data_IF_329337541314
#
_entry.id   IF_329337541314
#
_cell.length_a   1.000
_cell.length_b   1.000
_cell.length_c   1.000
_cell.angle_alpha   90.00
_cell.angle_beta   90.00
_cell.angle_gamma   90.00
#
_symmetry.space_group_name_H-M   'P 1'
#
loop_
_entity.id
_entity.type
_entity.pdbx_description
1 polymer ?
#
# COMPACT_ATOMS: atom_id res chain seq x y z
N UNK A 1 4.88 48.13 -60.11
CA UNK A 1 4.77 46.59 -59.70
C UNK A 1 5.46 46.07 -58.43
N UNK A 2 4.91 46.74 -57.26
CA UNK A 2 5.27 46.47 -55.57
C UNK A 2 5.26 45.10 -55.18
N UNK A 3 6.49 44.69 -54.77
CA UNK A 3 7.04 43.37 -54.56
C UNK A 3 6.44 43.16 -52.70
N UNK A 4 6.02 41.75 -52.86
CA UNK A 4 5.43 41.45 -51.20
C UNK A 4 6.07 41.12 -50.64
N UNK A 5 6.57 41.58 -49.20
CA UNK A 5 7.12 40.81 -48.29
C UNK A 5 6.38 39.64 -47.75
N UNK A 6 7.21 38.89 -47.20
CA UNK A 6 6.62 37.98 -46.50
C UNK A 6 7.01 37.93 -45.09
N UNK A 7 5.84 37.72 -44.35
CA UNK A 7 6.31 37.86 -42.42
C UNK A 7 6.35 36.61 -42.54
N UNK A 8 7.68 35.92 -41.67
CA UNK A 8 7.24 34.87 -41.63
C UNK A 8 7.32 34.59 -39.66
N UNK A 9 5.62 34.54 -39.41
CA UNK A 9 5.57 34.20 -38.50
C UNK A 9 6.44 32.76 -37.70
N UNK A 10 7.20 32.87 -36.56
CA UNK A 10 7.77 32.03 -35.96
C UNK A 10 6.77 31.61 -34.58
N UNK A 11 6.07 30.47 -34.64
CA UNK A 11 5.79 29.97 -33.30
C UNK A 11 6.80 29.48 -32.55
N UNK A 12 6.75 30.25 -31.23
CA UNK A 12 7.27 29.63 -30.24
C UNK A 12 6.35 28.68 -29.13
N UNK A 13 6.32 27.28 -29.35
CA UNK A 13 5.44 26.65 -28.45
C UNK A 13 6.63 26.73 -26.95
N UNK A 14 5.77 27.03 -26.03
CA UNK A 14 6.36 26.67 -24.55
C UNK A 14 5.68 25.59 -23.90
N UNK A 15 6.83 24.37 -23.88
CA UNK A 15 6.52 23.33 -23.28
C UNK A 15 6.49 23.41 -22.00
N UNK A 16 5.38 23.65 -21.17
CA UNK A 16 5.36 23.66 -19.92
C UNK A 16 5.32 22.25 -19.18
N UNK A 17 6.93 21.73 -18.72
CA UNK A 17 6.66 20.76 -18.18
C UNK A 17 6.23 20.95 -16.55
N UNK A 18 4.86 20.19 -16.15
CA UNK A 18 5.01 19.92 -15.10
C UNK A 18 5.30 18.59 -14.46
N UNK A 19 6.66 18.93 -13.65
CA UNK A 19 7.22 18.55 -12.68
C UNK A 19 6.59 18.12 -11.57
N UNK A 20 6.77 16.80 -10.90
CA UNK A 20 6.64 16.78 -9.61
C UNK A 20 7.42 17.51 -8.75
N UNK A 21 7.17 18.01 -7.34
CA UNK A 21 7.93 18.61 -6.64
C UNK A 21 8.89 17.40 -6.40
N UNK A 22 10.58 17.67 -6.12
CA UNK A 22 11.45 16.64 -5.86
C UNK A 22 11.14 16.44 -3.73
N UNK A 23 11.39 14.98 -4.03
CA UNK A 23 11.55 14.68 -2.41
C UNK A 23 12.04 16.08 -1.64
N UNK A 24 11.60 15.94 -0.37
CA UNK A 24 12.32 16.48 0.97
C UNK A 24 13.68 16.38 1.34
N UNK A 25 14.55 17.36 0.76
CA UNK A 25 16.20 16.60 1.12
C UNK A 25 16.19 16.26 2.66
N UNK A 26 16.67 15.36 3.12
CA UNK A 26 17.06 15.21 4.20
C UNK A 26 17.49 15.49 5.06
N UNK A 27 17.11 15.74 6.49
CA UNK A 27 17.68 17.08 7.35
C UNK A 27 18.97 16.46 8.23
N UNK A 28 20.24 16.86 8.00
CA UNK A 28 21.31 16.14 8.38
C UNK A 28 21.34 16.66 10.17
N UNK A 29 21.90 15.97 10.71
CA UNK A 29 22.15 15.97 12.40
C UNK A 29 23.77 17.21 12.42
N UNK A 30 23.90 17.25 14.37
CA UNK A 30 25.18 18.05 14.06
C UNK A 30 26.02 16.67 14.11
N UNK A 31 25.69 15.71 13.79
CA UNK A 31 26.42 14.06 13.56
C UNK A 31 27.07 13.67 12.22
N UNK A 32 26.40 14.60 11.65
CA UNK A 32 26.08 14.17 9.72
C UNK A 32 25.62 13.52 9.55
N UNK A 33 24.68 12.65 10.55
CA UNK A 33 23.50 11.54 10.15
C UNK A 33 22.39 11.83 9.76
N UNK A 34 21.53 11.74 8.72
CA UNK A 34 20.01 12.29 8.65
C UNK A 34 19.33 12.07 9.93
N UNK A 35 18.77 13.01 10.24
CA UNK A 35 17.57 13.01 11.37
C UNK A 35 16.77 12.21 11.14
N UNK A 36 15.98 11.12 11.73
CA UNK A 36 15.26 10.22 11.42
C UNK A 36 14.20 10.97 11.86
N UNK A 37 13.26 12.08 10.52
CA UNK A 37 12.33 12.52 11.22
C UNK A 37 10.81 11.15 10.98
N UNK A 38 10.11 11.71 11.83
CA UNK A 38 8.43 10.96 12.23
C UNK A 38 8.03 11.02 11.03
N UNK A 39 7.90 9.35 10.46
CA UNK A 39 6.92 9.85 8.96
C UNK A 39 5.61 9.94 9.46
N UNK A 40 5.51 11.55 9.32
CA UNK A 40 3.94 11.82 9.72
C UNK A 40 2.94 12.08 8.65
N UNK A 41 1.48 11.15 8.01
CA UNK A 41 1.21 11.01 7.32
C UNK A 41 -0.29 11.83 7.84
N UNK A 42 -0.51 13.03 6.33
CA UNK A 42 -1.62 13.75 6.88
C UNK A 42 -2.57 13.21 6.01
N UNK A 43 -3.84 13.98 6.15
CA UNK A 43 -5.00 13.16 4.81
C UNK A 43 -4.91 13.50 3.50
N UNK A 44 -4.21 14.81 3.45
CA UNK A 44 -4.03 15.02 2.04
C UNK A 44 -2.87 14.14 1.21
N UNK A 45 -2.26 13.56 2.13
CA UNK A 45 -1.11 12.81 1.64
C UNK A 45 -2.12 10.90 0.98
N UNK A 46 -2.35 10.77 1.64
CA UNK A 46 -3.63 8.98 1.40
C UNK A 46 -3.71 9.31 0.51
N UNK A 47 -4.05 9.85 -1.05
CA UNK A 47 -4.07 9.45 -1.87
C UNK A 47 -2.52 8.77 -2.99
N UNK A 48 -1.99 9.54 -2.81
CA UNK A 48 -0.57 9.40 -3.17
C UNK A 48 -0.11 8.09 -2.40
N UNK A 49 0.48 8.12 -1.25
CA UNK A 49 0.63 6.66 -0.60
C UNK A 49 0.25 5.31 -1.36
N UNK A 50 -1.45 5.89 -1.32
CA UNK A 50 -2.08 4.31 -1.70
C UNK A 50 -1.61 4.38 -3.02
N UNK A 51 -1.56 5.16 -4.06
CA UNK A 51 -1.21 5.16 -5.51
C UNK A 51 0.20 4.35 -5.86
N UNK A 52 1.28 4.91 -4.62
CA UNK A 52 3.08 5.03 -4.74
C UNK A 52 2.90 3.42 -4.04
N UNK A 53 2.25 2.61 -3.18
CA UNK A 53 2.28 1.18 -2.95
C UNK A 53 0.91 0.24 -4.15
N UNK A 54 0.83 0.54 -4.31
CA UNK A 54 -0.21 -0.60 -5.63
C UNK A 54 0.37 -0.35 -7.11
N UNK A 55 1.33 1.20 -7.13
CA UNK A 55 2.09 0.80 -8.20
C UNK A 55 3.67 0.35 -7.95
N UNK A 56 4.38 0.23 -6.85
CA UNK A 56 5.40 -0.77 -6.77
C UNK A 56 4.96 -1.71 -6.17
N UNK A 57 3.86 -2.30 -5.82
CA UNK A 57 3.03 -3.61 -5.60
C UNK A 57 3.16 -4.14 -7.43
N UNK A 58 2.23 -3.47 -7.89
CA UNK A 58 2.42 -4.24 -9.46
C UNK A 58 3.30 -3.58 -10.30
N UNK A 59 4.28 -2.98 -10.13
CA UNK A 59 5.79 -3.30 -10.80
C UNK A 59 6.36 -4.65 -10.73
N UNK A 60 6.17 -5.01 -9.43
CA UNK A 60 7.10 -6.40 -8.94
C UNK A 60 6.20 -7.69 -9.28
N UNK A 61 4.45 -7.55 -9.44
CA UNK A 61 3.82 -8.39 -9.80
C UNK A 61 4.37 -8.61 -11.34
N UNK A 62 4.13 -7.46 -12.46
CA UNK A 62 4.20 -7.67 -13.45
C UNK A 62 6.04 -8.24 -13.98
N UNK A 63 6.74 -7.90 -12.87
CA UNK A 63 8.01 -8.47 -13.25
C UNK A 63 7.93 -10.19 -12.97
N UNK A 64 6.88 -10.63 -12.11
CA UNK A 64 6.91 -12.27 -11.85
C UNK A 64 5.91 -12.47 -12.90
N UNK A 65 5.17 -11.70 -14.26
CA UNK A 65 4.47 -12.33 -15.24
C UNK A 65 3.03 -12.31 -14.29
N UNK A 66 2.62 -11.80 -13.15
CA UNK A 66 1.14 -11.67 -12.43
C UNK A 66 0.37 -10.47 -13.13
N UNK A 67 -0.88 -10.59 -12.91
CA UNK A 67 -1.78 -9.57 -13.45
C UNK A 67 -1.45 -8.66 -12.53
N UNK A 68 -2.20 -7.41 -12.31
CA UNK A 68 -1.83 -5.97 -11.41
C UNK A 68 -3.06 -5.85 -10.68
N UNK A 69 -3.20 -5.68 -9.52
CA UNK A 69 -4.26 -5.49 -8.46
C UNK A 69 -4.40 -4.21 -8.66
N UNK A 70 -6.29 -3.99 -8.32
CA UNK A 70 -6.60 -2.28 -8.20
C UNK A 70 -7.11 -2.44 -7.03
N UNK A 71 -7.64 -1.56 -6.47
CA UNK A 71 -8.44 -1.06 -5.13
C UNK A 71 -9.79 -1.41 -5.08
N UNK A 72 -9.90 -2.21 -4.29
CA UNK A 72 -11.74 -2.71 -3.47
C UNK A 72 -11.62 -2.03 -2.09
N UNK A 73 -12.90 -1.16 -2.44
CA UNK A 73 -13.56 -0.36 -1.05
C UNK A 73 -13.66 -1.13 -0.10
N UNK A 74 -14.09 -2.49 -0.04
CA UNK A 74 -14.71 -3.39 1.20
C UNK A 74 -13.10 -3.61 1.72
N UNK A 75 -12.29 -4.28 0.57
CA UNK A 75 -10.79 -4.72 1.32
C UNK A 75 -10.09 -3.85 1.87
N UNK A 76 -10.30 -2.22 1.34
CA UNK A 76 -9.67 -1.15 1.89
C UNK A 76 -10.14 -0.54 3.29
N UNK A 77 -11.76 -0.78 3.16
CA UNK A 77 -12.68 -0.28 4.37
C UNK A 77 -12.05 -1.25 5.82
N UNK A 78 -12.15 -2.74 5.21
CA UNK A 78 -11.37 -4.01 6.19
C UNK A 78 -9.79 -3.51 7.06
N UNK A 79 -9.18 -3.14 5.70
CA UNK A 79 -7.53 -3.12 6.14
C UNK A 79 -7.65 -2.10 6.95
N UNK A 80 -8.37 -0.15 6.85
CA UNK A 80 -8.70 0.79 7.67
C UNK A 80 -9.17 0.17 8.73
N UNK A 81 -9.97 -0.70 9.60
CA UNK A 81 -10.65 -0.71 10.38
C UNK A 81 -9.93 -1.86 11.62
N UNK A 82 -8.99 -2.48 10.65
CA UNK A 82 -8.09 -3.70 11.13
C UNK A 82 -6.81 -2.91 12.10
N UNK A 83 -6.33 -1.73 10.67
CA UNK A 83 -5.35 -1.27 11.45
C UNK A 83 -5.44 -0.41 12.68
N UNK A 84 -7.14 0.22 12.88
CA UNK A 84 -7.13 0.89 14.18
C UNK A 84 -7.62 -0.17 15.51
N UNK A 85 -7.68 -1.26 15.02
CA UNK A 85 -7.98 -1.80 15.87
C UNK A 85 -6.84 -2.35 16.27
N UNK A 86 -5.57 -2.70 15.75
CA UNK A 86 -4.04 -3.42 15.93
C UNK A 86 -3.49 -2.18 17.04
N UNK A 87 -4.25 -0.94 16.66
CA UNK A 87 -3.21 0.38 17.56
C UNK A 87 -3.95 0.49 18.89
N UNK A 88 -5.56 -0.05 19.18
CA UNK A 88 -6.20 -0.52 20.29
C UNK A 88 -5.59 -1.30 21.15
N UNK A 89 -5.17 -2.89 20.61
CA UNK A 89 -5.03 -3.55 21.25
C UNK A 89 -3.52 -3.46 21.56
N UNK A 90 -2.42 -2.28 20.96
CA UNK A 90 -1.00 -2.30 20.75
C UNK A 90 -0.34 -3.42 20.12
N UNK A 91 -0.86 -4.17 19.66
CA UNK A 91 -0.07 -5.75 18.78
C UNK A 91 -0.92 -5.83 16.86
N UNK A 92 0.24 -5.87 16.70
CA UNK A 92 0.00 -6.37 15.30
C UNK A 92 0.00 -8.44 15.44
N UNK A 93 -1.05 -8.55 15.00
CA UNK A 93 -2.20 -9.88 15.11
C UNK A 93 -3.23 -10.16 14.59
N UNK A 94 -3.46 -10.74 13.85
CA UNK A 94 -4.59 -10.62 12.52
C UNK A 94 -5.88 -10.84 13.02
N UNK A 95 -6.27 -11.26 14.10
CA UNK A 95 -7.27 -11.43 14.74
C UNK A 95 -8.26 -10.29 15.54
N UNK A 96 -9.30 -9.74 14.61
CA UNK A 96 -9.94 -8.49 15.73
C UNK A 96 -9.68 -8.65 17.20
N UNK A 97 -10.40 -7.41 18.06
CA UNK A 97 -10.54 -7.62 19.01
C UNK A 97 -11.95 -8.33 19.56
N UNK A 98 -12.44 -8.57 18.74
CA UNK A 98 -13.54 -8.96 18.59
C UNK A 98 -13.49 -10.65 18.35
N UNK A 99 -12.46 -11.30 18.40
CA UNK A 99 -12.20 -12.43 17.69
C UNK A 99 -12.28 -12.52 15.98
N UNK A 100 -12.53 -11.94 15.43
CA UNK A 100 -12.74 -12.02 13.51
C UNK A 100 -11.58 -12.30 13.37
N UNK A 101 -11.53 -13.32 12.54
CA UNK A 101 -10.23 -13.58 11.50
C UNK A 101 -10.62 -12.61 10.12
N UNK A 102 -9.42 -12.03 9.63
CA UNK A 102 -9.54 -11.28 8.62
C UNK A 102 -10.37 -11.59 7.43
N UNK A 103 -10.93 -12.68 7.36
CA UNK A 103 -12.07 -13.20 6.40
C UNK A 103 -13.43 -12.78 6.65
N UNK A 104 -13.33 -13.14 7.92
CA UNK A 104 -14.93 -12.01 8.68
C UNK A 104 -14.71 -11.34 8.81
N UNK A 105 -13.90 -10.02 8.97
CA UNK A 105 -14.10 -8.77 8.18
C UNK A 105 -14.24 -8.29 7.20
N UNK A 106 -13.30 -9.21 6.32
CA UNK A 106 -14.10 -8.72 4.97
C UNK A 106 -14.99 -9.09 4.57
N UNK A 107 -15.41 -10.43 4.97
CA UNK A 107 -17.19 -10.51 4.73
C UNK A 107 -18.26 -9.61 4.93
N UNK A 108 -18.18 -8.94 6.09
CA UNK A 108 -18.63 -8.51 7.52
C UNK A 108 -19.19 -7.20 6.37
N UNK A 109 -17.62 -6.79 5.62
CA UNK A 109 -17.70 -5.55 4.64
C UNK A 109 -18.54 -5.95 3.80
N UNK A 110 -18.92 -6.96 3.19
CA UNK A 110 -19.57 -6.95 1.96
C UNK A 110 -18.80 -7.28 0.76
N UNK A 111 -17.29 -7.60 0.75
CA UNK A 111 -16.13 -8.55 -0.35
C UNK A 111 -17.05 -9.53 -0.50
N UNK A 112 -17.45 -9.73 -2.32
CA UNK A 112 -18.21 -10.96 -2.28
C UNK A 112 -17.12 -11.50 -3.57
N UNK A 113 -15.64 -10.90 -3.00
CA UNK A 113 -14.80 -12.00 -3.79
C UNK A 113 -14.17 -12.90 -3.26
N UNK A 114 -12.98 -14.02 -3.64
CA UNK A 114 -12.25 -14.72 -2.92
C UNK A 114 -11.10 -14.29 -2.25
N UNK A 115 -11.24 -13.79 -0.52
CA UNK A 115 -10.09 -13.25 -0.20
C UNK A 115 -8.78 -14.41 -0.31
N UNK A 116 -7.67 -13.65 -0.45
CA UNK A 116 -6.37 -14.32 -0.58
C UNK A 116 -5.57 -14.63 0.94
N UNK A 117 -5.50 -13.23 1.23
CA UNK A 117 -4.74 -13.32 2.16
C UNK A 117 -4.38 -11.16 3.06
N UNK A 118 -4.08 -11.62 4.12
CA UNK A 118 -3.53 -10.35 4.51
C UNK A 118 -2.39 -10.25 5.03
N UNK A 119 -1.36 -9.36 5.06
CA UNK A 119 -0.47 -8.88 5.75
C UNK A 119 -0.90 -7.67 6.58
N UNK A 120 0.53 -7.28 7.83
CA UNK A 120 -0.05 -6.59 8.72
C UNK A 120 1.46 -6.15 9.36
N UNK A 121 1.53 -5.12 9.31
CA UNK A 121 2.92 -4.49 10.17
C UNK A 121 2.67 -3.30 11.56
N UNK A 122 3.49 -3.58 12.52
CA UNK A 122 4.05 -2.33 13.38
C UNK A 122 5.07 -1.81 12.98
N UNK A 123 5.00 -0.60 12.80
CA UNK A 123 5.65 0.24 11.67
C UNK A 123 6.27 1.92 12.63
N UNK A 124 7.62 2.05 12.28
CA UNK A 124 8.15 3.58 11.88
C UNK A 124 8.25 3.77 10.45
N UNK A 125 8.40 2.77 9.83
CA UNK A 125 8.93 2.92 8.76
C UNK A 125 7.38 3.31 7.46
N UNK A 126 8.08 3.90 6.43
CA UNK A 126 7.27 3.89 5.43
C UNK A 126 6.39 2.52 4.44
N UNK A 127 5.26 3.29 3.62
CA UNK A 127 4.74 2.26 3.29
C UNK A 127 5.59 1.21 2.08
N UNK A 128 6.51 1.87 0.77
CA UNK A 128 7.57 1.00 0.27
C UNK A 128 8.54 0.35 0.79
N UNK A 129 8.90 0.44 2.05
CA UNK A 129 10.15 0.10 3.46
C UNK A 129 8.96 -0.65 3.43
N UNK A 130 7.70 -0.71 4.16
CA UNK A 130 7.03 -2.16 4.53
C UNK A 130 6.48 -2.78 3.69
N UNK A 131 5.89 -2.26 2.46
CA UNK A 131 6.08 -3.24 1.10
C UNK A 131 7.46 -4.77 0.60
N UNK A 132 8.76 -3.58 0.88
CA UNK A 132 9.89 -4.31 1.11
C UNK A 132 9.98 -5.84 2.00
N UNK A 133 9.78 -4.80 3.43
CA UNK A 133 9.53 -5.99 4.46
C UNK A 133 8.63 -7.48 4.11
N UNK A 134 7.39 -6.81 3.64
CA UNK A 134 6.74 -8.30 3.41
C UNK A 134 7.25 -9.24 1.80
N UNK A 135 7.64 -8.38 1.05
CA UNK A 135 8.03 -9.08 -0.04
C UNK A 135 9.40 -9.86 0.42
N UNK A 136 10.43 -9.67 1.14
CA UNK A 136 11.13 -10.55 1.47
C UNK A 136 10.98 -11.89 2.15
N UNK A 137 9.78 -11.90 3.13
CA UNK A 137 8.94 -12.79 3.67
C UNK A 137 8.51 -13.85 2.98
N UNK A 138 8.65 -15.19 2.96
CA UNK A 138 7.85 -16.30 2.08
C UNK A 138 6.75 -16.09 2.18
N UNK A 139 6.30 -16.54 3.12
CA UNK A 139 4.68 -15.97 3.64
C UNK A 139 3.55 -14.76 3.06
N UNK A 140 4.13 -13.96 3.33
CA UNK A 140 3.88 -12.91 2.94
C UNK A 140 3.82 -12.53 1.32
N UNK A 141 5.24 -12.70 0.95
CA UNK A 141 5.34 -12.93 -0.32
C UNK A 141 4.14 -13.78 -1.10
N UNK A 142 4.14 -15.13 -0.77
CA UNK A 142 3.38 -15.81 -1.16
C UNK A 142 1.77 -14.93 -1.67
N UNK A 143 1.12 -14.52 -0.69
CA UNK A 143 -0.02 -13.35 -0.55
C UNK A 143 -0.05 -12.21 -1.42
N UNK A 144 1.19 -11.39 -1.34
CA UNK A 144 1.15 -10.49 -2.69
C UNK A 144 1.40 -10.75 -3.74
N UNK A 145 2.28 -12.38 -4.25
CA UNK A 145 2.23 -12.87 -5.87
C UNK A 145 1.97 -13.70 -5.96
N UNK A 146 0.25 -13.76 -5.44
CA UNK A 146 -0.54 -15.14 -5.67
C UNK A 146 -1.13 -14.59 -7.11
N UNK A 147 -1.02 -15.62 -7.64
CA UNK A 147 -1.82 -15.33 -9.32
C UNK A 147 -2.47 -15.20 -9.78
N UNK A 148 -3.81 -15.77 -8.80
CA UNK A 148 -5.15 -15.52 -8.37
C UNK A 148 -5.41 -13.38 -8.23
N UNK A 149 -4.46 -12.99 -7.46
CA UNK A 149 -5.10 -11.69 -6.50
C UNK A 149 -5.36 -10.50 -7.90
N UNK A 150 -6.12 -10.25 -7.89
CA UNK A 150 -6.53 -9.22 -8.49
C UNK A 150 -7.83 -7.55 -8.49
N UNK A 151 -7.90 -7.72 -6.50
CA UNK A 151 -8.07 -7.02 -5.77
C UNK A 151 -7.24 -6.83 -4.47
N UNK A 152 -7.14 -5.50 -4.23
CA UNK A 152 -6.30 -4.79 -3.35
C UNK A 152 -7.22 -3.97 -2.34
N UNK A 153 -6.99 -4.28 -0.99
CA UNK A 153 -7.28 -3.12 0.01
C UNK A 153 -5.92 -3.01 0.52
N UNK A 154 -5.60 -1.62 0.86
CA UNK A 154 -4.82 -1.10 1.34
C UNK A 154 -4.78 0.30 2.65
N UNK A 155 -4.57 0.45 4.06
CA UNK A 155 -4.99 0.87 4.60
C UNK A 155 -4.08 0.70 5.94
N UNK A 156 -3.54 2.48 6.95
CA UNK A 156 -3.26 2.38 8.12
C UNK A 156 -4.02 3.14 9.23
N UNK A 157 -3.15 2.86 10.30
CA UNK A 157 -3.62 3.77 10.98
C UNK A 157 -2.24 4.12 11.91
N UNK A 158 -1.94 5.52 12.48
CA UNK A 158 -0.73 6.36 12.62
C UNK A 158 -1.41 7.15 13.71
N UNK A 159 -0.48 6.24 15.10
CA UNK A 159 -0.39 6.68 16.25
C UNK A 159 0.15 8.52 16.90
N UNK A 160 -0.24 8.85 17.87
CA UNK A 160 0.80 9.96 17.94
C UNK A 160 2.22 10.53 17.90
N UNK A 161 2.37 9.28 18.38
CA UNK A 161 3.87 8.77 18.76
C UNK A 161 4.53 8.69 17.39
N UNK A 162 4.01 8.85 16.26
CA UNK A 162 4.27 8.35 14.44
C UNK A 162 4.19 6.92 14.63
N UNK A 163 4.48 5.76 15.21
CA UNK A 163 4.04 4.49 15.00
C UNK A 163 2.64 3.96 13.96
N UNK A 164 3.26 3.36 13.36
CA UNK A 164 2.39 2.93 11.67
C UNK A 164 1.91 1.14 11.90
N UNK A 165 0.60 1.40 11.84
CA UNK A 165 -0.49 -0.24 11.74
C UNK A 165 -0.60 -0.55 10.37
N UNK A 166 0.15 -0.98 9.70
CA UNK A 166 0.03 -1.32 8.23
C UNK A 166 -0.85 -2.50 8.04
N UNK A 167 -1.79 -2.58 6.79
CA UNK A 167 -2.66 -3.42 6.49
C UNK A 167 -2.52 -2.93 5.16
N UNK A 168 -2.40 -4.31 4.19
CA UNK A 168 -2.89 -5.00 2.99
C UNK A 168 -3.51 -6.34 2.92
N UNK A 169 -4.40 -6.16 2.03
CA UNK A 169 -5.14 -7.44 2.00
C UNK A 169 -5.54 -7.61 0.69
N UNK A 170 -5.60 -9.05 0.05
CA UNK A 170 -5.56 -9.47 -1.58
C UNK A 170 -6.34 -10.23 -1.30
N UNK A 171 -7.16 -10.35 -2.30
CA UNK A 171 -8.65 -10.72 -3.42
C UNK A 171 -8.32 -11.27 -4.49
N UNK A 172 -9.11 -11.84 -4.87
CA UNK A 172 -9.95 -12.13 -6.68
C UNK A 172 -11.36 -11.72 -6.81
N UNK A 173 -11.80 -11.04 -7.43
CA UNK A 173 -13.02 -10.69 -7.98
C UNK A 173 -13.85 -12.04 -7.92
N UNK A 174 -13.84 -13.50 -8.90
CA UNK A 174 -13.54 -14.19 -9.36
C UNK A 174 -13.74 -15.22 -8.34
N UNK A 175 -14.51 -15.92 -7.62
CA UNK A 175 -13.98 -17.24 -6.54
C UNK A 175 -13.51 -18.51 -7.65
N UNK A 176 -12.56 -18.99 -7.53
CA UNK A 176 -12.15 -20.27 -7.84
C UNK A 176 -12.86 -21.27 -7.81
N UNK A 177 -12.90 -22.02 -9.09
CA UNK A 177 -13.86 -23.20 -9.09
C UNK A 177 -13.32 -24.21 -8.11
N UNK A 178 -14.52 -24.52 -6.91
CA UNK A 178 -13.74 -25.18 -6.07
C UNK A 178 -13.39 -24.94 -4.85
N UNK A 179 -13.17 -23.45 -4.63
CA UNK A 179 -12.56 -23.07 -3.36
C UNK A 179 -13.42 -22.82 -2.44
N UNK A 180 -13.22 -23.62 -1.77
CA UNK A 180 -13.66 -23.39 -0.08
C UNK A 180 -12.71 -22.05 0.74
N UNK A 181 -13.33 -20.92 1.00
CA UNK A 181 -12.58 -20.21 1.96
C UNK A 181 -12.52 -20.57 3.54
N UNK A 182 -11.03 -21.44 3.60
CA UNK A 182 -11.06 -21.61 5.06
C UNK A 182 -10.39 -20.60 5.84
N UNK A 183 -11.02 -20.65 7.08
CA UNK A 183 -11.16 -19.40 8.10
C UNK A 183 -9.54 -19.16 8.58
N UNK A 184 -8.89 -19.73 8.30
CA UNK A 184 -7.64 -20.31 8.92
C UNK A 184 -6.13 -19.65 7.96
N UNK A 185 -6.77 -18.53 7.23
CA UNK A 185 -5.85 -17.89 6.14
C UNK A 185 -5.42 -17.03 7.39
N UNK A 186 -4.47 -17.19 7.93
CA UNK A 186 -3.33 -16.42 8.42
C UNK A 186 -2.45 -16.58 7.43
N UNK A 187 -1.76 -14.78 7.05
CA UNK A 187 -0.20 -15.18 7.20
C UNK A 187 0.40 -15.06 8.51
N UNK A 188 2.16 -14.80 8.36
CA UNK A 188 2.74 -14.35 9.18
C UNK A 188 2.41 -12.35 9.33
N UNK A 189 2.75 -12.38 10.56
CA UNK A 189 2.79 -10.74 10.42
C UNK A 189 4.38 -10.99 10.24
N UNK A 190 4.73 -9.66 9.60
CA UNK A 190 5.73 -9.32 8.88
C UNK A 190 6.85 -8.98 9.88
N UNK A 191 7.84 -9.04 9.91
CA UNK A 191 9.02 -8.52 11.16
C UNK A 191 9.41 -7.18 10.77
N UNK A 192 8.50 -5.99 10.53
CA UNK A 192 8.96 -4.43 10.62
C UNK A 192 9.64 -4.30 11.90
N UNK A 193 9.82 -4.79 13.04
CA UNK A 193 10.31 -4.46 14.36
C UNK A 193 11.77 -3.84 14.19
N UNK A 194 11.79 -2.60 13.93
CA UNK A 194 13.32 -2.17 13.94
C UNK A 194 14.06 -3.21 15.25
N UNK A 195 15.49 -3.53 14.51
CA UNK A 195 16.13 -4.53 15.07
C UNK A 195 15.71 -4.09 16.60
N UNK A 196 16.01 -5.60 17.46
CA UNK A 196 15.66 -5.70 19.50
C UNK A 196 17.00 -5.52 19.27
#
# INVERSE_FOLDING_TARGET
MTGRALIAVVALLALAACGAPPPPAATLGPDGRPVQTIYAINSADIPEIQARLRDALNTVRQQQGRMPVEFDVNLTSAAATHARDMSVQARAWHFGSDGSSPIDRVRRLGYGGYFIGEAVSETYETEIETLTAWLSQEDTRQILLDPRATDLGFAWHQDPNGKLWWVIALGARTVPAGAAQTIEQQAPVADTRPNR
#
